data_IF_212798152835
#
_entry.id   IF_212798152835
#
_cell.length_a   1.000
_cell.length_b   1.000
_cell.length_c   1.000
_cell.angle_alpha   90.00
_cell.angle_beta   90.00
_cell.angle_gamma   90.00
#
_symmetry.space_group_name_H-M   'P 1'
#
loop_
_entity.id
_entity.type
_entity.pdbx_description
1 polymer ?
#
# COMPACT_ATOMS: atom_id res chain seq x y z
N UNK A 1 17.52 -23.53 26.49
CA UNK A 1 16.79 -22.27 25.35
C UNK A 1 16.29 -22.63 24.86
N UNK A 2 14.55 -22.22 24.85
CA UNK A 2 13.65 -22.52 23.36
C UNK A 2 14.38 -21.47 22.14
N UNK A 3 13.75 -22.17 21.30
CA UNK A 3 13.94 -21.17 20.34
C UNK A 3 12.79 -20.22 20.04
N UNK A 4 12.42 -19.34 20.45
CA UNK A 4 11.50 -18.44 20.09
C UNK A 4 10.89 -18.45 18.78
N UNK A 5 10.19 -18.86 18.29
CA UNK A 5 9.98 -18.71 16.54
C UNK A 5 9.76 -17.46 16.38
N UNK A 6 10.65 -17.15 15.02
CA UNK A 6 10.63 -15.80 14.75
C UNK A 6 8.98 -15.56 14.52
N UNK A 7 8.42 -13.72 14.88
CA UNK A 7 7.48 -13.55 14.53
C UNK A 7 7.14 -13.36 12.77
N UNK A 8 6.30 -14.16 12.40
CA UNK A 8 5.81 -14.17 10.84
C UNK A 8 4.42 -13.37 10.60
N UNK A 9 4.74 -12.39 9.52
CA UNK A 9 3.28 -11.75 9.11
C UNK A 9 2.12 -12.98 8.87
N UNK A 10 1.03 -12.20 9.63
CA UNK A 10 0.04 -13.35 9.45
C UNK A 10 -0.30 -13.02 7.98
N UNK A 11 -0.68 -14.47 7.69
CA UNK A 11 -1.41 -15.10 5.98
C UNK A 11 -3.13 -14.97 6.30
N UNK A 12 -3.97 -14.37 6.01
CA UNK A 12 -5.38 -14.50 6.16
C UNK A 12 -6.12 -14.83 4.28
N UNK A 13 -6.19 -16.00 4.39
CA UNK A 13 -7.14 -16.35 3.17
C UNK A 13 -8.78 -16.01 3.10
N UNK A 14 -8.32 -15.12 1.61
CA UNK A 14 -9.34 -14.45 1.35
C UNK A 14 -10.39 -14.99 -0.03
N UNK A 15 -10.17 -16.23 -0.64
CA UNK A 15 -10.74 -16.53 -1.38
C UNK A 15 -12.23 -17.19 -1.25
N UNK A 16 -12.83 -16.82 0.31
CA UNK A 16 -13.97 -17.62 0.74
C UNK A 16 -14.97 -16.33 0.91
N UNK A 17 -14.10 -14.82 0.47
CA UNK A 17 -15.19 -13.82 0.62
C UNK A 17 -15.58 -13.59 -0.65
N UNK A 18 -15.46 -14.14 -1.81
CA UNK A 18 -16.32 -13.94 -2.56
C UNK A 18 -18.19 -14.06 -3.07
N UNK A 19 -18.09 -14.83 -1.61
CA UNK A 19 -19.49 -14.68 -0.98
C UNK A 19 -19.99 -13.30 -0.26
N UNK A 20 -21.51 -12.69 -0.55
CA UNK A 20 -21.74 -11.48 -0.34
C UNK A 20 -22.39 -11.66 1.43
N UNK A 21 -22.05 -12.64 1.99
CA UNK A 21 -21.96 -12.35 3.69
C UNK A 21 -20.67 -12.32 3.94
N UNK A 22 -20.16 -11.63 4.57
CA UNK A 22 -19.04 -11.20 5.11
C UNK A 22 -18.61 -12.34 7.08
N UNK A 23 -18.05 -13.18 6.54
CA UNK A 23 -17.78 -13.93 7.78
C UNK A 23 -17.51 -13.25 8.91
N UNK A 24 -18.05 -12.76 10.25
CA UNK A 24 -17.79 -12.10 11.57
C UNK A 24 -16.57 -12.89 12.12
N UNK A 25 -15.89 -13.80 11.87
CA UNK A 25 -14.69 -14.52 12.54
C UNK A 25 -13.47 -13.72 11.40
N UNK A 26 -14.08 -13.48 10.21
CA UNK A 26 -13.08 -13.50 9.21
C UNK A 26 -12.25 -11.52 9.54
N UNK A 27 -13.26 -10.94 9.71
CA UNK A 27 -13.72 -9.79 10.02
C UNK A 27 -12.93 -9.21 11.07
N UNK A 28 -12.99 -9.86 12.36
CA UNK A 28 -11.86 -9.85 13.44
C UNK A 28 -10.89 -10.60 13.45
N UNK A 29 -10.07 -11.61 12.44
CA UNK A 29 -9.11 -12.36 12.29
C UNK A 29 -8.27 -10.88 11.01
N UNK A 30 -8.58 -10.25 10.24
CA UNK A 30 -8.30 -8.74 9.87
C UNK A 30 -8.23 -7.98 10.92
N UNK A 31 -9.00 -7.72 11.41
CA UNK A 31 -9.18 -6.12 12.29
C UNK A 31 -7.59 -7.05 13.42
N UNK A 32 -7.44 -8.11 13.79
CA UNK A 32 -6.33 -8.47 15.24
C UNK A 32 -4.91 -8.23 14.42
N UNK A 33 -4.85 -8.61 12.95
CA UNK A 33 -3.76 -8.88 12.16
C UNK A 33 -3.50 -7.40 11.80
N UNK A 34 -4.19 -6.48 11.78
CA UNK A 34 -4.20 -4.78 11.86
C UNK A 34 -3.65 -4.32 13.38
N UNK A 35 -4.50 -4.81 13.82
CA UNK A 35 -4.05 -3.93 15.64
C UNK A 35 -2.72 -4.57 15.80
N UNK A 36 -2.39 -5.89 15.62
CA UNK A 36 -0.80 -6.28 16.46
C UNK A 36 -0.18 -6.09 15.33
N UNK A 37 -0.03 -6.13 14.21
CA UNK A 37 0.72 -6.25 13.15
C UNK A 37 1.30 -5.27 12.38
N UNK A 38 -0.05 -4.50 12.18
CA UNK A 38 -0.07 -3.15 11.88
C UNK A 38 -0.36 -3.99 9.68
N UNK A 39 -0.38 -5.16 9.37
CA UNK A 39 -0.32 -5.85 8.13
C UNK A 39 -0.13 -7.16 8.01
N UNK A 40 -1.47 -7.92 7.05
CA UNK A 40 -0.86 -9.23 6.95
C UNK A 40 -1.46 -9.05 5.23
N UNK A 41 -0.67 -10.65 4.96
CA UNK A 41 -0.82 -10.88 3.41
C UNK A 41 -2.12 -11.25 3.42
N UNK A 42 -3.07 -10.70 2.31
CA UNK A 42 -4.36 -11.45 1.79
C UNK A 42 -3.89 -12.40 0.75
N UNK A 43 -4.25 -13.58 0.97
CA UNK A 43 -4.19 -14.79 0.25
C UNK A 43 -5.07 -15.45 -0.81
N UNK A 44 -4.69 -15.10 -1.76
CA UNK A 44 -6.22 -15.21 -3.05
C UNK A 44 -5.93 -16.61 -3.84
N UNK A 45 -5.32 -17.42 -3.32
CA UNK A 45 -4.27 -18.60 -4.05
C UNK A 45 -5.73 -19.51 -3.56
N UNK A 46 -6.78 -20.38 -4.65
CA UNK A 46 -7.46 -20.95 -5.07
C UNK A 46 -6.67 -22.35 -5.18
N UNK A 47 -5.62 -22.03 -6.02
CA UNK A 47 -4.73 -23.01 -6.35
C UNK A 47 -3.34 -22.77 -6.99
N UNK A 48 -2.29 -23.26 -7.13
CA UNK A 48 -0.72 -23.12 -7.06
C UNK A 48 -0.43 -22.59 -8.45
N UNK A 49 -1.19 -21.89 -9.37
CA UNK A 49 -0.74 -21.44 -10.66
C UNK A 49 -0.37 -20.08 -10.72
N UNK A 50 -0.53 -18.94 -9.69
CA UNK A 50 -0.25 -17.82 -9.27
C UNK A 50 -1.26 -16.67 -10.67
N UNK A 51 -2.59 -17.01 -10.64
CA UNK A 51 -3.74 -16.78 -11.63
C UNK A 51 -4.44 -16.14 -10.58
N UNK A 52 -4.83 -15.17 -10.76
CA UNK A 52 -6.61 -14.50 -10.01
C UNK A 52 -7.32 -14.41 -10.79
N UNK A 53 -8.60 -15.08 -10.26
CA UNK A 53 -9.70 -14.85 -10.95
C UNK A 53 -10.64 -14.00 -10.82
N UNK A 54 -11.02 -13.16 -11.58
CA UNK A 54 -11.67 -11.93 -10.56
C UNK A 54 -12.65 -12.38 -11.03
N UNK A 55 -14.12 -12.41 -9.98
CA UNK A 55 -15.65 -12.99 -10.36
C UNK A 55 -16.64 -11.67 -10.21
N UNK A 56 -16.68 -11.15 -11.07
CA UNK A 56 -17.66 -10.16 -11.28
C UNK A 56 -17.57 -9.92 -12.92
N UNK A 57 -18.73 -10.44 -13.88
CA UNK A 57 -19.21 -10.03 -14.98
C UNK A 57 -17.61 -9.94 -16.18
N UNK A 58 -16.89 -9.49 -15.96
CA UNK A 58 -15.47 -9.11 -16.84
C UNK A 58 -14.17 -10.32 -16.01
N UNK A 59 -14.77 -11.33 -16.66
CA UNK A 59 -13.45 -12.28 -16.08
C UNK A 59 -12.28 -12.15 -16.68
N UNK A 60 -11.36 -10.88 -16.12
CA UNK A 60 -9.72 -10.55 -16.48
C UNK A 60 -8.98 -11.75 -15.49
N UNK A 61 -8.34 -12.51 -15.89
CA UNK A 61 -7.67 -13.43 -15.57
C UNK A 61 -6.29 -12.67 -15.29
N UNK A 62 -5.57 -11.85 -14.13
CA UNK A 62 -4.71 -11.25 -14.26
C UNK A 62 -3.21 -12.02 -13.63
N UNK A 63 -2.36 -12.16 -14.54
CA UNK A 63 -1.03 -12.83 -14.70
C UNK A 63 0.05 -11.56 -13.50
N UNK A 64 0.27 -12.19 -12.77
CA UNK A 64 1.17 -10.90 -11.75
C UNK A 64 2.65 -10.61 -12.36
N UNK A 65 3.02 -11.84 -13.11
CA UNK A 65 4.41 -11.79 -13.81
C UNK A 65 4.21 -10.90 -15.26
N UNK A 66 3.00 -10.74 -15.46
CA UNK A 66 3.05 -9.64 -16.75
C UNK A 66 2.88 -8.55 -16.71
N UNK A 67 2.10 -8.12 -14.76
CA UNK A 67 1.67 -6.95 -14.65
C UNK A 67 3.36 -6.43 -14.49
N UNK A 68 4.71 -7.25 -13.83
CA UNK A 68 5.90 -7.12 -13.58
C UNK A 68 6.71 -6.60 -14.84
N UNK A 69 6.66 -7.31 -16.07
CA UNK A 69 7.17 -7.20 -17.00
C UNK A 69 6.56 -6.36 -17.93
N UNK A 70 5.24 -5.66 -17.63
CA UNK A 70 4.75 -4.23 -18.65
C UNK A 70 5.26 -3.00 -17.98
N UNK A 71 6.08 -3.23 -16.59
CA UNK A 71 6.94 -2.21 -15.88
C UNK A 71 8.01 -2.08 -16.45
N UNK A 72 8.87 -2.66 -17.51
CA UNK A 72 10.06 -2.94 -17.82
C UNK A 72 9.81 -2.10 -18.72
N UNK A 73 9.47 -2.15 -19.62
CA UNK A 73 9.78 -0.73 -20.91
C UNK A 73 9.37 0.62 -20.23
N UNK A 74 8.70 0.59 -19.41
CA UNK A 74 8.23 2.13 -18.55
C UNK A 74 9.64 2.38 -18.02
N UNK A 75 10.18 2.01 -17.20
CA UNK A 75 11.48 1.93 -16.62
C UNK A 75 12.73 2.27 -17.21
N UNK A 76 12.52 1.55 -18.47
CA UNK A 76 13.71 1.91 -19.54
C UNK A 76 13.43 3.60 -20.34
N UNK A 77 12.32 4.27 -20.13
CA UNK A 77 11.89 5.12 -20.66
C UNK A 77 12.98 6.53 -20.53
N UNK A 78 13.71 7.29 -21.43
CA UNK A 78 14.66 8.37 -20.91
C UNK A 78 14.04 9.18 -19.50
N UNK A 79 15.03 9.60 -19.04
CA UNK A 79 14.92 10.29 -17.96
C UNK A 79 13.91 11.44 -18.28
N UNK A 80 14.25 11.81 -19.19
CA UNK A 80 13.24 13.76 -19.62
C UNK A 80 11.91 13.01 -19.94
N UNK A 81 11.61 12.12 -19.94
CA UNK A 81 10.28 11.34 -20.06
C UNK A 81 10.09 10.87 -19.05
N UNK A 82 10.40 10.49 -18.18
CA UNK A 82 9.84 9.82 -16.61
C UNK A 82 9.52 11.20 -15.48
N UNK A 83 10.31 12.20 -15.88
CA UNK A 83 10.25 13.12 -15.05
C UNK A 83 9.07 13.98 -15.41
N UNK A 84 8.23 13.47 -16.19
CA UNK A 84 6.99 14.16 -16.84
C UNK A 84 5.99 13.80 -16.21
N UNK A 85 6.19 12.58 -15.46
CA UNK A 85 5.67 12.12 -14.72
C UNK A 85 5.24 13.42 -13.22
N UNK A 86 4.44 14.51 -12.88
CA UNK A 86 4.87 15.36 -11.82
C UNK A 86 3.15 15.47 -11.38
N UNK A 87 2.98 15.85 -10.22
CA UNK A 87 1.83 16.11 -9.24
C UNK A 87 2.19 17.32 -8.47
N UNK A 88 1.07 18.04 -7.76
CA UNK A 88 0.75 19.39 -7.02
C UNK A 88 0.84 18.70 -5.79
N UNK A 89 0.14 17.46 -5.95
CA UNK A 89 0.32 16.40 -3.93
C UNK A 89 1.85 15.91 -4.21
N UNK A 90 2.18 15.91 -2.84
CA UNK A 90 3.38 15.41 -2.28
C UNK A 90 3.04 13.91 -2.57
N UNK A 91 4.76 13.04 -3.25
CA UNK A 91 4.60 11.93 -3.16
C UNK A 91 3.71 11.58 -4.62
N UNK A 92 3.16 11.72 -5.33
CA UNK A 92 2.45 11.55 -6.24
C UNK A 92 3.18 11.35 -8.00
N UNK A 93 4.17 12.29 -7.58
CA UNK A 93 4.64 11.86 -8.87
C UNK A 93 5.76 10.93 -9.36
N UNK A 94 6.76 11.26 -10.04
CA UNK A 94 7.99 10.62 -10.47
C UNK A 94 9.09 10.94 -8.87
N UNK A 95 9.66 10.05 -8.35
CA UNK A 95 10.72 9.95 -7.68
C UNK A 95 11.96 8.93 -8.61
N UNK A 96 13.20 9.42 -8.13
CA UNK A 96 14.46 8.84 -8.23
C UNK A 96 15.43 9.77 -8.55
N UNK A 97 16.73 9.07 -9.38
CA UNK A 97 18.23 10.16 -9.36
C UNK A 97 18.84 10.75 -7.75
N UNK A 98 18.17 9.81 -6.37
CA UNK A 98 17.94 10.60 -5.17
C UNK A 98 19.09 9.78 -4.47
N UNK A 99 20.16 10.68 -4.42
CA UNK A 99 21.97 10.70 -3.66
C UNK A 99 21.62 9.95 -2.61
N UNK A 100 20.67 9.70 -1.49
CA UNK A 100 20.10 9.00 -0.17
C UNK A 100 19.82 7.52 -0.79
N UNK A 101 18.48 7.98 -1.96
CA UNK A 101 18.34 6.33 -1.98
C UNK A 101 18.48 6.17 -3.80
N UNK A 102 20.17 5.82 -3.92
CA UNK A 102 20.64 5.64 -5.04
C UNK A 102 19.39 4.55 -6.48
N UNK A 103 19.07 3.31 -5.27
CA UNK A 103 18.72 2.26 -5.84
C UNK A 103 16.71 2.11 -6.49
N UNK A 104 16.79 3.49 -5.83
CA UNK A 104 14.87 3.57 -5.84
C UNK A 104 14.40 4.22 -7.14
N UNK A 105 13.54 3.76 -8.22
CA UNK A 105 12.83 4.43 -9.05
C UNK A 105 11.67 4.30 -8.93
N UNK A 106 11.01 5.62 -9.42
CA UNK A 106 9.79 5.40 -8.89
C UNK A 106 8.31 6.11 -9.81
N UNK A 107 7.26 5.70 -9.87
CA UNK A 107 6.21 6.76 -10.68
C UNK A 107 5.05 6.15 -9.79
N UNK A 108 4.13 7.48 -10.57
CA UNK A 108 2.80 7.44 -9.33
C UNK A 108 1.73 7.71 -10.76
N UNK A 109 0.67 6.65 -10.54
CA UNK A 109 -0.52 7.07 -11.49
C UNK A 109 -1.70 7.53 -10.76
N UNK A 110 -2.05 8.59 -10.79
CA UNK A 110 -3.65 8.90 -10.26
C UNK A 110 -4.58 8.47 -10.46
N UNK A 111 -5.74 8.14 -9.89
CA UNK A 111 -6.90 7.78 -10.04
C UNK A 111 -6.38 6.51 -11.11
N UNK A 112 -5.53 5.37 -11.03
CA UNK A 112 -5.29 4.21 -11.97
C UNK A 112 -6.70 3.39 -11.92
N UNK A 113 -7.87 3.06 -11.38
CA UNK A 113 -9.44 2.54 -11.84
C UNK A 113 -9.66 2.98 -12.49
N UNK A 114 -9.80 5.00 -13.29
CA UNK A 114 -10.54 4.91 -13.65
C UNK A 114 -9.44 5.13 -14.85
N UNK A 115 -10.29 4.66 -16.56
CA UNK A 115 -9.54 4.86 -17.65
C UNK A 115 -8.90 6.39 -18.15
N UNK A 116 -9.68 7.16 -17.26
CA UNK A 116 -9.00 9.19 -17.54
C UNK A 116 -7.44 8.74 -17.46
N UNK A 117 -7.30 8.42 -15.66
CA UNK A 117 -6.19 8.29 -14.95
C UNK A 117 -4.82 7.41 -15.65
N UNK A 118 -5.04 6.34 -15.65
CA UNK A 118 -4.01 5.25 -16.75
C UNK A 118 -3.98 6.06 -18.26
N UNK A 119 -4.97 6.32 -19.02
CA UNK A 119 -4.38 7.33 -20.08
C UNK A 119 -3.82 8.46 -20.15
N UNK A 120 -4.12 9.28 -19.25
CA UNK A 120 -3.41 10.38 -18.90
C UNK A 120 -1.99 10.54 -18.72
N UNK A 121 -1.21 9.59 -17.63
CA UNK A 121 -0.46 8.90 -17.56
C UNK A 121 0.34 8.09 -18.86
N UNK A 122 -0.22 7.27 -19.27
CA UNK A 122 0.22 7.00 -20.43
C UNK A 122 0.64 7.93 -21.56
N UNK A 123 0.22 8.32 -21.79
CA UNK A 123 0.32 9.34 -23.01
C UNK A 123 1.89 10.62 -22.61
N UNK A 124 1.82 10.43 -21.44
CA UNK A 124 3.38 11.85 -20.72
C UNK A 124 3.95 10.33 -20.85
N UNK A 125 3.96 9.39 -20.70
CA UNK A 125 5.30 8.51 -21.12
C UNK A 125 5.41 7.66 -22.78
N UNK A 126 4.59 8.00 -22.85
CA UNK A 126 4.54 7.59 -24.55
C UNK A 126 3.85 8.28 -25.48
N UNK A 127 4.60 9.01 -26.54
CA UNK A 127 3.62 10.01 -27.69
C UNK A 127 3.06 9.51 -28.32
N UNK A 128 3.15 8.04 -28.75
CA UNK A 128 1.96 7.17 -29.38
C UNK A 128 0.84 6.09 -28.87
N UNK A 129 0.75 6.74 -27.43
CA UNK A 129 0.27 5.58 -26.39
C UNK A 129 0.23 4.16 -26.30
N UNK A 130 0.33 3.50 -25.27
CA UNK A 130 0.51 2.07 -25.13
C UNK A 130 -0.64 1.07 -24.36
N UNK A 131 -1.42 1.14 -25.39
CA UNK A 131 -2.89 0.30 -25.08
C UNK A 131 -2.88 -0.69 -24.38
N UNK A 132 -1.78 -1.69 -24.21
CA UNK A 132 -1.24 -2.57 -23.45
C UNK A 132 -0.83 -2.76 -21.93
N UNK A 133 0.11 -1.56 -22.15
CA UNK A 133 -0.06 -0.80 -20.79
C UNK A 133 -1.38 -0.47 -20.17
N UNK A 134 -2.24 0.80 -20.84
CA UNK A 134 -2.97 0.72 -20.46
C UNK A 134 -4.40 -0.38 -19.43
N UNK A 135 -4.38 -1.45 -20.68
CA UNK A 135 -5.41 -2.14 -19.93
C UNK A 135 -4.75 -2.98 -18.69
N UNK A 136 -3.55 -3.36 -18.89
CA UNK A 136 -3.08 -4.47 -17.85
C UNK A 136 -2.78 -3.29 -16.22
N UNK A 137 -2.63 -2.35 -16.17
CA UNK A 137 -2.63 -1.64 -15.45
C UNK A 137 -4.25 -0.94 -14.68
N UNK A 138 -4.63 -0.27 -15.58
CA UNK A 138 -6.23 -0.64 -15.26
C UNK A 138 -7.08 -1.35 -14.57
N UNK A 139 -6.76 -3.10 -14.99
CA UNK A 139 -7.44 -4.57 -14.43
C UNK A 139 -6.73 -4.49 -13.02
N UNK A 140 -5.48 -4.45 -12.96
CA UNK A 140 -4.45 -4.38 -11.81
C UNK A 140 -4.87 -3.62 -11.07
N UNK A 141 -5.16 -2.50 -11.18
CA UNK A 141 -5.91 -1.44 -10.04
C UNK A 141 -6.63 -1.56 -9.86
N UNK A 142 -7.83 -1.88 -10.71
CA UNK A 142 -9.20 -2.69 -10.46
C UNK A 142 -9.51 -3.57 -9.46
N UNK A 143 -8.60 -4.34 -9.65
CA UNK A 143 -8.50 -5.63 -8.63
C UNK A 143 -8.10 -5.16 -7.20
N UNK A 144 -7.01 -4.59 -7.10
CA UNK A 144 -6.35 -4.21 -5.83
C UNK A 144 -7.26 -3.18 -5.34
N UNK A 145 -8.16 -1.99 -5.89
CA UNK A 145 -9.01 -1.56 -5.16
C UNK A 145 -10.08 -2.23 -4.53
N UNK A 146 -10.35 -3.36 -5.27
CA UNK A 146 -11.48 -4.59 -4.90
C UNK A 146 -11.15 -4.94 -3.27
N UNK A 147 -9.72 -5.71 -3.36
CA UNK A 147 -9.45 -6.04 -1.99
C UNK A 147 -9.36 -4.99 -1.18
N UNK A 148 -9.28 -3.51 -1.26
CA UNK A 148 -8.99 -2.88 -0.44
C UNK A 148 -9.97 -2.00 0.43
N UNK A 149 -11.28 -2.39 -0.61
CA UNK A 149 -12.25 -2.06 -0.07
C UNK A 149 -12.98 -3.11 0.99
N UNK A 150 -12.87 -4.53 0.01
CA UNK A 150 -13.23 -5.85 1.03
C UNK A 150 -12.74 -5.38 2.46
N UNK A 151 -11.59 -5.31 2.75
CA UNK A 151 -10.59 -5.43 4.08
C UNK A 151 -11.11 -3.84 4.37
N UNK A 152 -11.35 -2.58 4.42
CA UNK A 152 -11.60 -1.67 5.22
C UNK A 152 -13.28 -2.08 5.20
N UNK A 153 -14.02 -2.87 4.46
CA UNK A 153 -15.34 -3.03 5.04
C UNK A 153 -15.42 -3.79 6.36
N UNK A 154 -14.21 -4.80 6.03
CA UNK A 154 -14.28 -6.08 7.05
C UNK A 154 -13.87 -5.44 8.81
N UNK A 155 -12.52 -4.36 8.48
CA UNK A 155 -12.52 -3.79 9.66
C UNK A 155 -13.56 -2.64 10.18
N UNK A 156 -14.74 -2.25 9.41
CA UNK A 156 -15.60 -1.49 9.72
C UNK A 156 -16.70 -1.96 10.14
N UNK A 157 -16.95 -3.28 9.71
CA UNK A 157 -18.24 -3.82 10.55
C UNK A 157 -17.66 -4.74 11.52
N UNK A 158 -16.25 -4.96 11.68
CA UNK A 158 -15.73 -5.92 13.05
C UNK A 158 -15.68 -5.00 14.51
N UNK A 159 -15.47 -3.49 13.81
CA UNK A 159 -15.57 -2.17 14.86
C UNK A 159 -17.02 -1.67 15.19
N UNK A 160 -18.31 -2.60 14.48
CA UNK A 160 -19.40 -2.02 14.37
C UNK A 160 -20.04 -0.27 13.58
N UNK A 161 -19.10 0.14 12.77
CA UNK A 161 -18.66 1.20 12.28
C UNK A 161 -19.31 1.57 11.03
N UNK A 162 -19.74 0.25 10.32
CA UNK A 162 -20.24 -0.08 9.08
C UNK A 162 -21.22 1.30 7.90
N UNK A 163 -21.81 2.20 9.06
CA UNK A 163 -22.60 3.01 8.94
C UNK A 163 -21.32 4.17 7.89
N UNK A 164 -20.36 4.27 8.72
CA UNK A 164 -19.11 5.06 7.41
C UNK A 164 -18.60 5.00 6.48
N UNK A 165 -19.10 3.34 6.07
CA UNK A 165 -18.48 2.95 4.99
C UNK A 165 -18.91 3.37 3.45
N UNK A 166 -20.36 3.80 3.31
CA UNK A 166 -20.66 4.71 2.06
C UNK A 166 -19.69 5.88 1.74
N UNK A 167 -19.93 6.93 2.83
CA UNK A 167 -19.58 8.04 2.63
C UNK A 167 -17.66 8.02 2.90
N UNK A 168 -16.92 7.10 3.28
CA UNK A 168 -16.00 6.81 2.74
C UNK A 168 -16.01 6.63 1.39
N UNK A 169 -16.54 5.56 1.09
CA UNK A 169 -16.09 5.12 -0.12
C UNK A 169 -16.49 6.55 -1.43
N UNK A 170 -16.81 6.92 -1.20
CA UNK A 170 -17.24 8.80 -2.03
C UNK A 170 -16.28 9.27 -1.86
N UNK A 171 -15.09 9.19 -0.63
CA UNK A 171 -14.20 10.25 -0.29
C UNK A 171 -13.20 9.62 -0.78
N UNK A 172 -12.76 8.74 -1.19
CA UNK A 172 -11.41 7.65 -1.07
C UNK A 172 -11.12 7.66 -2.38
N UNK A 173 -9.60 8.06 -2.74
CA UNK A 173 -8.87 8.10 -3.66
C UNK A 173 -7.59 7.40 -4.07
N UNK A 174 -7.42 6.44 -5.20
CA UNK A 174 -6.81 5.87 -5.21
C UNK A 174 -4.90 6.18 -6.10
N UNK A 175 -3.87 6.25 -5.42
CA UNK A 175 -2.89 6.68 -5.65
C UNK A 175 -2.10 5.10 -6.49
N UNK A 176 -1.61 4.46 -7.79
CA UNK A 176 -0.64 3.41 -7.97
C UNK A 176 0.38 3.95 -7.96
N UNK A 177 1.40 3.19 -7.05
CA UNK A 177 2.77 3.84 -7.85
C UNK A 177 3.33 2.43 -7.98
N UNK A 178 4.25 2.28 -8.77
CA UNK A 178 5.24 1.55 -9.49
C UNK A 178 6.58 1.68 -9.11
N UNK A 179 7.45 0.59 -9.03
CA UNK A 179 8.81 1.31 -8.63
C UNK A 179 9.69 -0.01 -9.16
N UNK A 180 11.02 0.30 -9.54
CA UNK A 180 12.04 -0.63 -9.19
C UNK A 180 12.89 0.15 -8.74
N UNK A 181 13.79 -1.32 -8.22
CA UNK A 181 14.86 -1.24 -7.27
C UNK A 181 16.23 -1.68 -8.08
N UNK A 182 17.28 -1.20 -8.53
CA UNK A 182 18.58 -1.76 -9.34
C UNK A 182 19.26 -2.36 -7.87
N UNK A 183 20.28 -3.38 -8.38
CA UNK A 183 20.93 -4.45 -7.57
C UNK A 183 21.82 -3.06 -7.26
N UNK A 184 22.30 -3.45 -5.94
CA UNK A 184 23.43 -2.82 -4.99
C UNK A 184 24.59 -3.05 -6.38
N UNK A 185 26.02 -2.23 -5.79
CA UNK A 185 27.03 -2.46 -6.57
C UNK A 185 27.80 -2.92 -5.14
N UNK A 186 29.16 -3.61 -4.83
CA UNK A 186 29.68 -3.68 -4.17
C UNK A 186 29.74 -2.82 -3.08
N UNK A 187 30.10 -1.40 -3.12
CA UNK A 187 30.05 -0.13 -2.30
C UNK A 187 29.45 0.59 -1.81
N UNK A 188 27.97 0.10 -2.65
CA UNK A 188 26.78 1.24 -2.17
C UNK A 188 25.91 0.37 -1.20
N UNK A 189 24.92 1.00 -0.67
CA UNK A 189 24.06 0.63 0.66
C UNK A 189 22.95 -0.15 -0.20
N UNK A 190 22.92 -1.24 0.38
CA UNK A 190 21.88 -1.81 0.40
C UNK A 190 20.41 -1.59 0.13
N UNK A 191 20.17 -0.48 0.89
CA UNK A 191 18.92 0.42 1.42
C UNK A 191 18.21 0.92 0.23
N UNK A 192 17.19 0.43 -0.18
CA UNK A 192 16.40 0.79 -1.61
C UNK A 192 15.10 1.17 -0.70
N UNK A 193 14.62 1.35 -0.49
CA UNK A 193 14.29 2.31 0.58
C UNK A 193 14.38 2.67 2.17
N UNK A 194 14.61 3.75 2.30
CA UNK A 194 14.25 3.94 4.46
C UNK A 194 13.25 3.59 4.93
N UNK A 195 13.90 2.98 6.61
CA UNK A 195 12.56 2.97 7.21
C UNK A 195 11.47 4.20 7.49
N UNK A 196 9.98 3.82 7.08
CA UNK A 196 9.32 4.74 7.47
C UNK A 196 7.83 3.98 7.70
N UNK A 197 7.15 4.81 8.01
CA UNK A 197 5.40 4.65 7.92
C UNK A 197 4.47 5.40 6.47
N UNK A 198 3.65 4.22 6.09
CA UNK A 198 3.03 4.36 5.16
C UNK A 198 1.74 6.03 5.59
N UNK A 199 1.44 6.99 5.19
CA UNK A 199 0.72 8.12 5.24
C UNK A 199 -0.92 8.26 4.80
N UNK A 200 -0.69 6.79 3.99
CA UNK A 200 -2.04 6.53 3.81
C UNK A 200 -3.06 5.89 4.88
N UNK A 201 -3.92 5.57 4.46
CA UNK A 201 -5.66 4.93 5.32
C UNK A 201 -5.08 3.47 4.89
N UNK A 202 -4.90 2.81 4.09
CA UNK A 202 -4.37 1.59 3.46
C UNK A 202 -3.39 1.64 2.64
N UNK A 203 -2.08 0.78 2.59
CA UNK A 203 -1.68 0.44 1.55
C UNK A 203 -1.52 -0.95 0.68
N UNK A 204 -1.80 -1.45 -0.70
CA UNK A 204 -1.75 -3.15 -0.87
C UNK A 204 -0.75 -2.89 -1.40
N UNK A 205 0.57 -4.22 -1.19
CA UNK A 205 1.51 -4.37 -2.14
C UNK A 205 2.22 -5.48 -2.60
N UNK A 206 2.67 -5.50 -4.11
CA UNK A 206 2.99 -6.75 -4.37
C UNK A 206 4.51 -6.43 -4.76
N UNK A 207 5.32 -8.09 -4.87
CA UNK A 207 6.36 -7.31 -5.67
C UNK A 207 6.69 -8.43 -6.72
N UNK A 208 7.51 -8.66 -7.37
CA UNK A 208 7.76 -9.60 -8.16
C UNK A 208 8.85 -10.52 -7.44
N UNK A 209 9.62 -11.89 -7.59
CA UNK A 209 10.27 -12.41 -6.95
C UNK A 209 11.40 -12.25 -5.93
N UNK A 210 12.15 -11.00 -6.45
CA UNK A 210 13.49 -10.31 -5.62
C UNK A 210 12.60 -10.35 -4.15
N UNK A 211 13.28 -10.30 -3.25
CA UNK A 211 12.78 -10.20 -1.95
C UNK A 211 13.59 -8.56 -1.63
N UNK A 212 13.01 -7.96 -0.26
CA UNK A 212 13.62 -6.99 0.24
C UNK A 212 12.51 -6.34 0.32
N UNK A 213 11.56 -6.27 1.25
CA UNK A 213 10.50 -5.52 1.82
C UNK A 213 10.88 -6.37 3.04
N UNK A 214 10.65 -5.71 4.60
CA UNK A 214 11.12 -6.58 5.75
C UNK A 214 10.18 -4.94 6.72
N UNK A 215 8.89 -5.68 7.55
CA UNK A 215 8.24 -4.67 8.35
C UNK A 215 9.06 -5.02 9.53
N UNK A 216 8.52 -3.65 10.16
CA UNK A 216 9.07 -4.11 11.75
C UNK A 216 8.07 -4.35 12.63
N UNK A 217 8.16 -5.32 13.71
CA UNK A 217 7.51 -5.38 14.87
C UNK A 217 7.12 -4.15 15.41
N UNK A 218 6.01 -4.31 16.75
CA UNK A 218 5.64 -3.58 18.02
C UNK A 218 7.24 -3.79 18.84
N UNK A 219 7.84 -4.94 19.06
CA UNK A 219 8.86 -4.93 19.98
C UNK A 219 10.24 -4.71 18.90
N UNK A 220 10.36 -4.30 17.71
CA UNK A 220 11.26 -3.61 17.36
C UNK A 220 12.53 -4.26 16.30
N UNK A 221 11.55 -6.16 16.04
CA UNK A 221 12.04 -6.71 14.79
C UNK A 221 11.84 -6.28 13.70
N UNK A 222 12.65 -6.86 12.95
CA UNK A 222 12.69 -6.75 11.10
C UNK A 222 12.31 -7.88 11.20
N UNK A 223 11.21 -8.16 10.49
CA UNK A 223 10.56 -9.43 9.71
C UNK A 223 10.68 -9.36 7.99
N UNK A 224 11.54 -10.42 7.18
CA UNK A 224 11.04 -9.75 5.89
C UNK A 224 9.76 -10.70 5.08
N UNK A 225 9.34 -9.74 4.59
CA UNK A 225 7.80 -10.06 3.87
C UNK A 225 8.10 -10.89 2.74
N UNK A 226 7.68 -12.49 2.72
CA UNK A 226 7.88 -13.88 2.07
C UNK A 226 6.28 -13.68 1.30
N UNK A 227 6.36 -13.31 0.19
CA UNK A 227 4.73 -13.66 -0.61
C UNK A 227 4.54 -15.06 -0.91
N UNK A 228 3.54 -15.42 -0.50
CA UNK A 228 3.15 -16.61 -0.99
C UNK A 228 2.28 -16.21 -2.67
N UNK A 229 2.01 -17.44 -3.60
CA UNK A 229 1.49 -16.76 -4.52
C UNK A 229 0.10 -16.19 -4.59
N UNK A 230 -0.39 -15.40 -5.68
CA UNK A 230 -1.20 -14.54 -5.50
C UNK A 230 -1.35 -14.04 -4.38
N UNK A 231 -0.71 -13.83 -3.29
CA UNK A 231 -0.77 -12.68 -2.01
C UNK A 231 -0.70 -11.47 -2.58
N UNK A 232 -1.04 -10.42 -1.15
CA UNK A 232 -1.00 -8.98 -1.49
C UNK A 232 -0.84 -8.64 0.10
N UNK A 233 0.17 -7.78 0.22
CA UNK A 233 0.50 -7.00 1.60
C UNK A 233 -0.65 -6.11 1.78
N UNK A 234 -1.32 -6.24 2.52
CA UNK A 234 -2.45 -4.98 3.57
C UNK A 234 -1.60 -4.69 4.50
N UNK A 235 -1.27 -3.16 4.58
CA UNK A 235 -1.14 -2.83 5.41
C UNK A 235 -1.45 -1.35 5.81
N UNK A 236 -1.68 -0.83 7.28
CA UNK A 236 -2.42 0.25 7.87
C UNK A 236 -1.22 1.29 7.55
N UNK A 237 -1.44 2.44 7.37
CA UNK A 237 -1.00 3.56 7.47
C UNK A 237 -1.37 4.55 8.61
N UNK A 238 -0.65 5.44 8.57
CA UNK A 238 -0.90 6.66 9.58
C UNK A 238 -2.21 7.65 9.57
N UNK A 239 -2.88 7.52 8.68
CA UNK A 239 -4.31 8.11 8.60
C UNK A 239 -5.13 6.95 9.17
N UNK A 240 -5.04 5.82 8.40
CA UNK A 240 -5.75 5.03 9.48
C UNK A 240 -5.83 4.15 11.01
N UNK A 241 -4.63 4.54 11.28
CA UNK A 241 -3.81 4.23 12.86
C UNK A 241 -5.01 5.68 13.76
N UNK A 242 -4.80 7.34 13.28
CA UNK A 242 -5.54 8.13 13.94
C UNK A 242 -7.29 7.72 13.58
N UNK A 243 -7.52 7.86 12.46
CA UNK A 243 -9.47 6.88 12.46
C UNK A 243 -9.66 6.16 13.45
N UNK A 244 -8.51 5.02 13.58
CA UNK A 244 -9.35 3.98 14.73
C UNK A 244 -8.75 4.31 16.04
N UNK A 245 -8.42 5.41 16.45
CA UNK A 245 -8.03 5.28 17.81
C UNK A 245 -6.98 5.01 18.37
N UNK A 246 -6.14 4.79 17.51
CA UNK A 246 -4.78 4.69 18.20
C UNK A 246 -5.13 2.66 17.93
N UNK A 247 -6.31 2.19 17.63
CA UNK A 247 -6.37 0.85 18.04
C UNK A 247 -5.32 -0.04 17.07
N UNK A 248 -5.69 0.39 15.21
CA UNK A 248 -4.41 -0.04 14.17
C UNK A 248 -3.07 0.56 14.77
N UNK A 249 -2.39 -0.49 14.04
CA UNK A 249 -1.23 -0.10 14.42
C UNK A 249 -0.74 0.16 12.89
N UNK A 250 0.05 0.90 12.19
CA UNK A 250 1.05 1.80 11.16
C UNK A 250 2.45 1.39 11.90
N UNK A 251 2.55 0.13 10.64
CA UNK A 251 4.22 -0.59 11.00
C UNK A 251 5.08 0.45 10.38
N UNK A 252 6.28 0.07 10.93
CA UNK A 252 7.70 1.15 10.21
C UNK A 252 8.04 -0.21 9.16
N UNK A 253 8.36 0.18 7.93
CA UNK A 253 9.15 -0.85 6.99
C UNK A 253 10.01 -0.10 6.19
N UNK A 254 10.64 -0.77 5.10
CA UNK A 254 11.38 -0.80 4.62
C UNK A 254 12.06 -1.89 3.76
N UNK A 255 13.31 -1.58 2.61
CA UNK A 255 13.73 -2.19 1.32
C UNK A 255 14.88 -2.54 1.56
N UNK A 256 15.52 -3.62 1.68
CA UNK A 256 16.71 -3.75 1.73
C UNK A 256 16.72 -4.92 0.59
N UNK A 257 17.81 -4.36 0.20
CA UNK A 257 17.84 -5.38 -1.03
C UNK A 257 19.35 -6.17 -1.45
N UNK A 258 19.05 -6.96 -1.47
CA UNK A 258 20.14 -8.37 -1.41
C UNK A 258 20.31 -8.97 -3.39
N UNK A 259 21.17 -9.95 -3.53
CA UNK A 259 21.60 -10.13 -4.63
C UNK A 259 21.73 -9.09 -5.90
N UNK A 260 21.33 -9.87 -6.70
CA UNK A 260 21.97 -9.29 -8.00
C UNK A 260 21.30 -8.76 -9.31
N UNK A 261 19.58 -9.08 -8.85
CA UNK A 261 18.39 -9.24 -9.74
C UNK A 261 17.56 -7.84 -9.05
N UNK A 262 16.85 -7.35 -9.90
CA UNK A 262 15.78 -6.05 -10.13
C UNK A 262 14.79 -6.29 -9.48
N UNK A 263 14.51 -5.87 -8.52
CA UNK A 263 13.15 -6.10 -7.98
C UNK A 263 12.34 -4.94 -8.11
N UNK A 264 10.81 -5.32 -8.60
CA UNK A 264 9.88 -4.42 -9.30
C UNK A 264 8.53 -4.64 -8.21
N UNK A 265 8.31 -3.49 -8.01
CA UNK A 265 7.08 -3.47 -6.96
C UNK A 265 5.84 -2.63 -7.24
N UNK A 266 4.88 -2.66 -7.18
CA UNK A 266 3.51 -2.05 -7.28
C UNK A 266 2.83 -2.35 -6.17
N UNK A 267 2.34 -0.67 -5.99
CA UNK A 267 1.27 -0.76 -4.79
C UNK A 267 0.12 0.47 -4.77
N UNK A 268 -0.82 0.01 -4.40
CA UNK A 268 -2.06 0.75 -4.21
C UNK A 268 -2.34 1.91 -2.96
N UNK A 269 -2.13 3.00 -2.91
CA UNK A 269 -1.94 3.54 -2.07
C UNK A 269 -3.25 4.58 -1.60
N UNK A 270 -4.11 4.53 -0.84
CA UNK A 270 -5.58 5.14 -0.25
C UNK A 270 -5.29 6.37 0.71
N UNK A 271 -6.29 7.25 -0.20
CA UNK A 271 -6.12 9.46 0.34
C UNK A 271 -7.75 9.05 0.21
N UNK A 272 -8.01 9.67 1.42
CA UNK A 272 -9.40 10.24 1.90
C UNK A 272 -9.47 11.53 1.29
N UNK A 273 -9.95 12.21 0.51
CA UNK A 273 -10.57 13.59 0.31
C UNK A 273 -11.29 14.37 1.06
N UNK A 274 -11.12 15.17 1.80
CA UNK A 274 -11.47 15.23 2.98
C UNK A 274 -11.23 15.88 4.38
N UNK A 275 -11.81 15.62 5.69
CA UNK A 275 -11.26 15.42 7.11
C UNK A 275 -11.69 14.27 7.49
N UNK A 276 -10.78 13.31 7.99
CA UNK A 276 -10.94 12.53 8.81
C UNK A 276 -11.04 12.53 10.00
N UNK A 277 -12.14 11.67 10.40
CA UNK A 277 -12.77 11.79 11.92
C UNK A 277 -12.81 10.69 12.49
N UNK A 278 -12.14 10.46 14.26
CA UNK A 278 -12.35 8.99 14.58
C UNK A 278 -13.74 8.99 14.91
N UNK A 279 -14.19 7.68 14.48
CA UNK A 279 -15.92 7.71 15.18
C UNK A 279 -16.08 7.69 16.46
N UNK A 280 -17.46 7.78 17.03
CA UNK A 280 -17.52 7.79 18.13
C UNK A 280 -17.58 7.01 18.90
N UNK A 281 -18.12 5.95 18.29
CA UNK A 281 -18.31 4.43 18.62
C UNK A 281 -16.52 3.80 19.27
N UNK A 282 -15.74 4.67 18.80
CA UNK A 282 -14.20 4.17 19.27
C UNK A 282 -13.39 5.03 20.18
N UNK A 283 -14.66 5.96 20.87
CA UNK A 283 -14.12 6.27 21.83
C UNK A 283 -15.26 6.58 22.91
N UNK A 284 -14.10 5.99 24.19
CA UNK A 284 -15.15 5.28 25.54
C UNK A 284 -13.69 5.42 26.17
N UNK A 285 -14.46 5.21 27.74
CA UNK A 285 -13.80 5.62 29.12
C UNK A 285 -12.50 4.50 29.28
N UNK A 286 -12.05 3.80 28.61
CA UNK A 286 -10.87 2.80 28.24
C UNK A 286 -9.99 3.24 27.14
N UNK A 287 -10.80 3.74 26.27
CA UNK A 287 -10.01 4.80 24.44
C UNK A 287 -10.45 5.94 25.02
N UNK A 288 -9.78 6.98 25.68
CA UNK A 288 -10.18 8.11 25.43
C UNK A 288 -9.60 8.64 23.97
N UNK A 289 -10.45 9.61 23.86
CA UNK A 289 -9.80 10.21 22.57
C UNK A 289 -8.56 10.85 22.95
N UNK A 290 -7.64 10.41 21.23
CA UNK A 290 -6.07 10.43 21.09
C UNK A 290 -6.08 11.46 19.50
N UNK A 291 -7.16 11.10 18.82
CA UNK A 291 -6.91 11.93 17.66
C UNK A 291 -7.64 13.34 17.45
N UNK A 292 -7.37 14.69 17.10
CA UNK A 292 -8.18 15.81 16.38
C UNK A 292 -8.95 14.97 14.78
N UNK A 293 -10.09 15.64 14.32
CA UNK A 293 -10.31 15.74 13.17
C UNK A 293 -9.07 16.07 12.40
N UNK A 294 -9.00 16.04 10.84
CA UNK A 294 -7.75 16.61 10.34
C UNK A 294 -7.87 16.27 8.67
N UNK A 295 -7.21 16.96 7.89
CA UNK A 295 -7.37 16.73 6.68
C UNK A 295 -5.68 16.30 6.16
N UNK A 296 -6.15 14.85 5.58
CA UNK A 296 -5.36 13.55 5.35
C UNK A 296 -4.24 14.45 3.99
N UNK A 297 -4.61 15.23 3.28
CA UNK A 297 -3.81 16.22 2.09
C UNK A 297 -3.19 17.16 2.96
N UNK A 298 -3.43 17.72 3.80
CA UNK A 298 -3.00 18.40 4.98
C UNK A 298 -1.63 17.69 5.67
N UNK A 299 -2.09 16.58 6.08
CA UNK A 299 -1.25 15.62 6.54
C UNK A 299 0.13 15.43 5.73
N UNK A 300 -0.12 15.00 4.65
CA UNK A 300 0.45 14.60 3.83
C UNK A 300 1.81 15.97 3.08
N UNK A 301 1.00 16.94 2.94
CA UNK A 301 1.63 18.14 2.61
C UNK A 301 2.69 18.23 4.48
N UNK A 302 2.05 18.72 5.42
CA UNK A 302 2.88 18.50 7.12
C UNK A 302 3.97 17.62 6.90
N UNK A 303 3.76 16.17 6.61
CA UNK A 303 5.10 15.31 6.58
C UNK A 303 5.99 15.86 5.67
N UNK A 304 5.75 16.22 4.24
CA UNK A 304 6.55 16.42 3.08
C UNK A 304 7.63 17.60 3.61
N UNK A 305 6.87 18.58 4.10
CA UNK A 305 7.39 19.82 4.62
C UNK A 305 8.66 19.78 5.50
N UNK A 306 8.36 18.21 6.46
CA UNK A 306 8.77 18.07 8.05
C UNK A 306 10.00 16.85 8.03
N UNK A 307 9.63 16.59 6.80
CA UNK A 307 10.60 15.14 6.45
C UNK A 307 12.24 15.14 6.40
N UNK A 308 12.83 16.52 6.54
CA UNK A 308 14.14 16.30 6.50
C UNK A 308 14.35 16.64 7.60
N UNK A 309 13.83 16.71 8.88
CA UNK A 309 14.62 16.60 10.52
C UNK A 309 14.47 14.76 11.25
N UNK A 310 13.04 14.52 11.05
CA UNK A 310 13.41 13.47 11.72
C UNK A 310 12.55 12.52 11.75
N UNK A 311 12.68 11.32 11.03
CA UNK A 311 11.81 10.39 10.53
C UNK A 311 11.64 8.99 11.24
N UNK A 312 12.08 8.73 12.54
CA UNK A 312 12.22 8.15 13.79
C UNK A 312 10.65 8.11 14.37
N UNK A 313 9.92 9.46 14.15
CA UNK A 313 8.82 9.98 14.95
C UNK A 313 7.10 9.76 14.49
N UNK A 314 6.41 9.50 14.93
CA UNK A 314 5.35 9.27 14.51
C UNK A 314 4.75 10.44 14.30
N UNK A 315 4.40 11.25 13.09
CA UNK A 315 4.35 12.35 12.64
C UNK A 315 2.61 12.70 12.79
N UNK A 316 2.20 11.41 12.87
CA UNK A 316 0.60 11.67 12.66
C UNK A 316 0.20 12.32 14.47
N UNK A 317 0.61 11.90 14.76
CA UNK A 317 1.14 11.99 16.31
C UNK A 317 0.80 14.03 16.49
N UNK A 318 2.06 14.30 15.99
CA UNK A 318 2.40 15.88 16.09
C UNK A 318 1.36 16.52 15.26
N UNK A 319 0.92 15.79 13.83
CA UNK A 319 -0.12 16.92 13.40
C UNK A 319 -1.30 17.34 13.82
N UNK A 320 -2.01 16.22 14.57
CA UNK A 320 -3.37 15.93 14.77
C UNK A 320 -3.97 15.22 16.62
N UNK A 321 -2.72 14.39 17.22
CA UNK A 321 -2.63 14.29 18.58
C UNK A 321 -3.09 15.20 19.14
N UNK A 322 -3.61 14.56 20.38
CA UNK A 322 -4.38 15.17 21.74
C UNK A 322 -3.40 15.20 23.11
#
# INVERSE_FOLDING_TARGET
MGFLAQPNIPVIKMANMKQTIINVSACNEVRHALEEYGCFLADYSDDDDGIINTTDHDEEIINMMEVYDALKPLFDLPIETKVKNTSPKAYHGYVGQLPFLPLLESMGIENATSAHGVNSFTNAMWSSGNTDFCKMIQSYAKLVSKIEETVRKMVFESYGVEKYHESYNESVTYLLRVMKYRPPSMKETRIGSISHTDKTFISILTQNQVKGLQVKTKDGYWIPVEYPPCSFLVMAGDAFKAWSNDRVHSPYHRVVMEGDEYRYSIGIFTYHKGIIQVPEELVDEDHPRKFNSFDHFGYLDFYAKDSLFDKEYCHINSYCGV
#
